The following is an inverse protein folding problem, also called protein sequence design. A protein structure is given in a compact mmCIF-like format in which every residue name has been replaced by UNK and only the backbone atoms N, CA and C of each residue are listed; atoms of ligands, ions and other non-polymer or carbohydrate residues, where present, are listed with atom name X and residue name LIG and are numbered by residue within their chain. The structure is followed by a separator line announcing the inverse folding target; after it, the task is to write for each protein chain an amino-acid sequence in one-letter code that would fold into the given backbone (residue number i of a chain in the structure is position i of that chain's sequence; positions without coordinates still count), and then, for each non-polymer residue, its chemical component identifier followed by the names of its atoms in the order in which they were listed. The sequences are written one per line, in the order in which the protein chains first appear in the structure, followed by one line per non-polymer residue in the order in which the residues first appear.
data_IF_837825744258
#
_entry.id   IF_837825744258
#
_cell.length_a   1.000
_cell.length_b   1.000
_cell.length_c   1.000
_cell.angle_alpha   90.00
_cell.angle_beta   90.00
_cell.angle_gamma   90.00
#
_symmetry.space_group_name_H-M   'P 1'
#
loop_
_entity.id
_entity.type
_entity.pdbx_description
1 polymer ?
#
# COMPACT_ATOMS: atom_id res chain seq x y z
N UNK A 1 -9.18 -18.14 -7.01
CA UNK A 1 -8.63 -19.09 -5.75
C UNK A 1 -7.94 -18.29 -5.41
N UNK A 2 -7.75 -17.68 -4.11
CA UNK A 2 -6.75 -17.10 -3.24
C UNK A 2 -5.57 -18.03 -2.40
N UNK A 3 -4.19 -17.43 -2.56
CA UNK A 3 -3.22 -18.60 -2.44
C UNK A 3 -3.20 -17.40 -0.81
N UNK A 4 -3.22 -18.02 0.17
CA UNK A 4 -2.97 -17.34 1.77
C UNK A 4 -1.50 -17.64 2.37
N UNK A 5 -0.76 -18.50 1.83
CA UNK A 5 0.73 -18.15 2.25
C UNK A 5 0.95 -17.04 2.47
N UNK A 6 1.43 -16.26 3.73
CA UNK A 6 2.16 -15.17 4.15
C UNK A 6 2.89 -14.41 2.60
N UNK A 7 3.50 -15.15 2.55
CA UNK A 7 4.69 -14.43 1.27
C UNK A 7 3.82 -14.39 -0.28
N UNK A 8 2.93 -15.08 0.21
CA UNK A 8 2.18 -15.17 -1.28
C UNK A 8 0.95 -13.78 -1.23
N UNK A 9 0.45 -13.20 0.12
CA UNK A 9 -0.30 -12.43 0.41
C UNK A 9 0.31 -11.06 -0.01
N UNK A 10 1.83 -11.30 0.75
CA UNK A 10 2.44 -9.69 0.76
C UNK A 10 2.89 -9.38 -0.20
N UNK A 11 2.84 -10.67 -1.48
CA UNK A 11 3.26 -10.31 -2.95
C UNK A 11 2.18 -9.72 -3.51
N UNK A 12 0.58 -10.45 -3.36
CA UNK A 12 -0.55 -10.02 -4.40
C UNK A 12 -1.12 -8.47 -3.78
N UNK A 13 -0.52 -8.39 -2.93
CA UNK A 13 -1.40 -7.18 -1.86
C UNK A 13 0.01 -6.13 -2.15
N UNK A 14 1.31 -6.18 -2.78
CA UNK A 14 1.94 -5.61 -2.81
C UNK A 14 2.41 -5.09 -1.37
N UNK A 15 2.96 -5.44 -0.17
CA UNK A 15 3.29 -4.86 0.66
C UNK A 15 4.12 -4.22 1.54
N UNK A 16 4.91 -4.56 0.70
CA UNK A 16 6.45 -3.87 0.62
C UNK A 16 6.77 -2.65 0.60
N UNK A 17 5.62 -2.05 0.43
CA UNK A 17 6.21 -0.45 0.18
C UNK A 17 5.42 0.74 1.14
N UNK A 18 5.91 2.20 1.06
CA UNK A 18 5.77 3.04 2.37
C UNK A 18 4.31 2.96 2.18
N UNK A 19 3.15 2.41 2.48
CA UNK A 19 2.05 2.50 2.26
C UNK A 19 1.13 3.42 3.72
N UNK A 20 1.71 2.88 4.74
CA UNK A 20 0.89 2.56 6.26
C UNK A 20 0.56 3.75 7.05
N UNK A 21 0.85 4.91 6.03
CA UNK A 21 0.93 5.87 7.11
C UNK A 21 -0.72 6.62 7.40
N UNK A 22 -1.27 6.48 6.16
CA UNK A 22 -2.66 7.13 5.56
C UNK A 22 -3.94 5.89 6.56
N UNK A 23 -3.40 4.68 7.07
CA UNK A 23 -3.92 3.69 7.55
C UNK A 23 -4.30 4.04 9.29
N UNK A 24 -2.97 4.80 9.81
CA UNK A 24 -3.18 4.88 11.17
C UNK A 24 -4.15 5.72 11.83
N UNK A 25 -5.11 6.15 10.35
CA UNK A 25 -6.32 7.51 11.14
C UNK A 25 -7.65 6.94 10.02
N UNK A 26 -8.31 7.08 10.89
CA UNK A 26 -9.85 6.79 9.76
C UNK A 26 -9.86 5.38 9.50
N UNK A 27 -9.28 4.49 9.93
CA UNK A 27 -9.65 2.76 9.97
C UNK A 27 -8.56 2.32 8.83
N UNK A 28 -8.64 1.25 8.80
CA UNK A 28 -7.92 0.35 7.60
C UNK A 28 -8.80 0.09 6.34
N UNK A 29 -10.25 -0.31 6.93
CA UNK A 29 -10.67 -0.92 5.56
C UNK A 29 -11.80 0.00 4.82
N UNK A 30 -12.74 0.12 4.16
CA UNK A 30 -13.78 1.15 3.18
C UNK A 30 -13.07 1.85 2.69
N UNK A 31 -11.93 2.22 2.54
CA UNK A 31 -11.04 3.02 1.90
C UNK A 31 -11.25 2.83 0.54
N UNK A 32 -10.91 3.84 -0.52
CA UNK A 32 -10.60 4.22 -1.74
C UNK A 32 -9.00 3.75 -2.02
N UNK A 33 -8.79 2.48 -2.88
CA UNK A 33 -7.39 2.23 -3.43
C UNK A 33 -7.03 3.15 -4.31
N UNK A 34 -6.03 4.13 -4.02
CA UNK A 34 -5.24 5.26 -4.88
C UNK A 34 -4.17 5.13 -5.02
N UNK A 35 -3.51 5.76 -5.93
CA UNK A 35 -2.19 5.91 -6.11
C UNK A 35 -1.97 7.55 -5.92
N UNK A 36 -0.80 7.58 -5.46
CA UNK A 36 -0.56 8.73 -4.46
C UNK A 36 1.07 9.31 -4.25
N UNK A 37 1.88 10.27 -4.87
CA UNK A 37 3.09 10.84 -4.83
C UNK A 37 3.26 11.00 -2.83
N UNK A 38 4.10 10.11 -2.50
CA UNK A 38 4.83 10.77 -1.43
C UNK A 38 6.42 11.15 -1.33
N UNK A 39 6.27 12.46 -0.30
CA UNK A 39 7.96 12.65 -0.51
C UNK A 39 8.38 12.17 0.29
N UNK A 40 9.70 12.04 0.86
CA UNK A 40 10.52 11.24 1.86
C UNK A 40 11.51 12.44 2.45
N UNK A 41 12.17 13.32 3.36
CA UNK A 41 12.93 14.16 3.60
C UNK A 41 13.84 13.28 4.77
N UNK A 42 14.99 13.39 5.07
CA UNK A 42 15.74 12.96 5.67
C UNK A 42 17.21 14.26 5.54
N UNK A 43 17.81 14.45 7.08
CA UNK A 43 18.60 14.82 7.47
C UNK A 43 20.26 14.10 6.76
N UNK A 44 19.72 12.57 6.51
CA UNK A 44 21.15 11.66 6.22
C UNK A 44 21.07 11.52 4.89
N UNK A 45 19.97 11.35 4.17
CA UNK A 45 19.48 11.01 2.97
C UNK A 45 19.16 11.96 1.97
N UNK A 46 19.11 11.83 0.53
CA UNK A 46 18.97 12.73 -0.34
C UNK A 46 16.68 12.81 -0.48
N UNK A 47 16.32 13.63 -0.51
CA UNK A 47 14.97 13.90 -0.71
C UNK A 47 14.19 12.18 -1.35
N UNK A 48 13.70 12.08 -1.35
CA UNK A 48 12.99 11.08 -2.54
C UNK A 48 11.68 10.98 -2.84
N UNK A 49 10.80 11.19 -3.95
CA UNK A 49 9.38 11.10 -4.42
C UNK A 49 9.10 9.32 -5.21
N UNK A 50 8.68 9.35 -4.46
CA UNK A 50 7.92 7.64 -4.74
C UNK A 50 6.60 7.51 -5.12
N UNK A 51 5.77 7.07 -6.40
CA UNK A 51 4.29 6.89 -6.56
C UNK A 51 4.11 5.41 -5.31
N UNK A 52 3.19 5.79 -3.95
CA UNK A 52 2.98 4.88 -3.35
C UNK A 52 1.33 4.36 -3.78
N UNK A 53 1.07 2.84 -3.92
CA UNK A 53 -0.32 2.69 -3.88
C UNK A 53 -1.10 2.08 -2.57
N UNK A 54 -1.64 3.09 -2.63
CA UNK A 54 -2.78 2.70 -0.77
C UNK A 54 -4.01 2.03 -1.07
N UNK A 55 -4.04 1.04 0.09
CA UNK A 55 -4.96 0.17 0.07
C UNK A 55 -5.58 -0.74 -0.86
N UNK A 56 -4.01 -1.68 -1.09
CA UNK A 56 -3.93 -2.73 -2.25
C UNK A 56 -4.90 -3.91 -1.71
N UNK A 57 -5.42 -4.01 -0.59
CA UNK A 57 -6.17 -4.60 -0.65
C UNK A 57 -7.88 -4.60 -0.44
N UNK A 58 -8.24 -3.34 -0.98
CA UNK A 58 -9.69 -2.92 -1.14
C UNK A 58 -10.10 -2.99 -2.83
N UNK A 59 -8.93 -3.52 -3.60
CA UNK A 59 -9.04 -3.46 -4.91
C UNK A 59 -10.27 -4.75 -5.53
N UNK A 60 -11.30 -4.26 -6.25
CA UNK A 60 -11.81 -5.75 -6.79
C UNK A 60 -11.72 -6.24 -8.07
N UNK A 61 -9.71 -6.64 -8.38
CA UNK A 61 -9.41 -6.55 -9.58
C UNK A 61 -9.81 -8.42 -9.22
N UNK A 62 -10.02 -9.26 -8.49
CA UNK A 62 -10.17 -10.34 -8.24
C UNK A 62 -11.80 -10.84 -8.06
N UNK A 63 -12.81 -10.28 -8.43
CA UNK A 63 -14.21 -10.75 -8.18
C UNK A 63 -14.95 -11.69 -9.24
N UNK A 64 -14.29 -12.00 -10.09
CA UNK A 64 -14.89 -13.32 -11.26
C UNK A 64 -13.98 -14.00 -10.95
#
# INVERSE_FOLDING_TARGET
MFDLRPKAIERQLNLRQPMFLETAAYGHMGRKNEKVMKHFESLYHEELDLEVELFTWEKLDRVD
#
